data_IF_408197923469
#
_entry.id   IF_408197923469
#
_cell.length_a   1.000
_cell.length_b   1.000
_cell.length_c   1.000
_cell.angle_alpha   90.00
_cell.angle_beta   90.00
_cell.angle_gamma   90.00
#
_symmetry.space_group_name_H-M   'P 1'
#
loop_
_entity.id
_entity.type
_entity.pdbx_description
1 polymer ?
#
# COMPACT_ATOMS: atom_id res chain seq x y z
N UNK A 1 -6.30 31.71 7.13
CA UNK A 1 -5.28 31.77 6.08
C UNK A 1 -4.33 30.46 6.25
N UNK A 2 -4.93 29.20 6.20
CA UNK A 2 -3.57 27.90 6.43
C UNK A 2 -2.21 28.05 5.55
N UNK A 3 -1.22 28.63 6.12
CA UNK A 3 0.07 29.32 5.02
C UNK A 3 0.63 27.91 3.82
N UNK A 4 1.19 28.33 3.09
CA UNK A 4 1.42 27.47 1.76
C UNK A 4 2.73 26.44 2.89
N UNK A 5 3.07 26.55 3.86
CA UNK A 5 3.67 25.61 4.42
C UNK A 5 2.71 24.30 5.17
N UNK A 6 1.52 24.64 5.36
CA UNK A 6 0.58 23.43 5.71
C UNK A 6 0.56 22.36 4.79
N UNK A 7 0.28 23.10 3.36
CA UNK A 7 -0.40 21.82 2.16
C UNK A 7 1.03 21.13 1.87
N UNK A 8 1.99 21.20 2.32
CA UNK A 8 3.54 20.50 2.09
C UNK A 8 3.88 19.65 3.27
N UNK A 9 2.99 20.23 4.28
CA UNK A 9 3.26 19.03 5.64
C UNK A 9 2.42 18.15 5.58
N UNK A 10 2.61 16.70 5.66
CA UNK A 10 2.06 15.62 5.46
C UNK A 10 1.99 14.80 6.45
N UNK A 11 1.07 14.24 7.30
CA UNK A 11 1.55 12.87 8.34
C UNK A 11 0.82 11.60 7.58
N UNK A 12 1.82 10.89 7.59
CA UNK A 12 1.42 9.60 6.98
C UNK A 12 0.90 8.86 7.94
N UNK A 13 0.43 7.81 8.14
CA UNK A 13 0.65 6.80 8.98
C UNK A 13 0.66 5.27 8.02
N UNK A 14 1.05 4.07 8.50
CA UNK A 14 1.17 2.49 8.05
C UNK A 14 0.69 1.40 9.51
N UNK A 15 -0.49 0.90 8.88
CA UNK A 15 -0.63 -0.31 9.69
C UNK A 15 -0.44 -1.73 9.45
N UNK A 16 0.87 -1.64 9.81
CA UNK A 16 1.80 -3.14 9.55
C UNK A 16 1.56 -3.85 10.70
N UNK A 17 1.75 -5.05 10.58
CA UNK A 17 1.43 -5.93 11.76
C UNK A 17 2.75 -6.28 12.77
N UNK A 18 4.39 -5.24 12.32
CA UNK A 18 4.82 -5.20 13.18
C UNK A 18 4.61 -3.92 14.37
N UNK A 19 3.56 -3.18 13.84
CA UNK A 19 2.81 -2.24 14.41
C UNK A 19 2.62 -1.01 13.68
N UNK A 20 1.93 0.02 14.16
CA UNK A 20 2.12 1.24 13.64
C UNK A 20 3.52 2.76 13.76
N UNK A 21 3.48 2.45 12.35
CA UNK A 21 4.64 3.34 11.80
C UNK A 21 3.32 4.75 11.48
N UNK A 22 4.19 5.64 12.04
CA UNK A 22 3.52 7.78 11.59
C UNK A 22 4.98 8.13 11.06
N UNK A 23 5.22 8.48 9.81
CA UNK A 23 5.99 9.90 9.39
C UNK A 23 4.95 11.28 8.93
N UNK A 24 6.37 11.88 9.85
CA UNK A 24 5.77 13.90 9.41
C UNK A 24 6.75 14.30 8.20
N UNK A 25 6.38 14.68 6.99
CA UNK A 25 7.12 14.74 6.08
C UNK A 25 6.78 16.17 5.35
N UNK A 26 7.82 16.84 5.04
CA UNK A 26 7.69 18.30 4.26
C UNK A 26 8.07 18.07 2.70
N UNK A 27 7.05 18.05 1.80
CA UNK A 27 7.21 18.10 0.59
C UNK A 27 8.14 19.44 0.20
N UNK A 28 9.36 19.52 -0.32
CA UNK A 28 9.93 20.73 -1.00
C UNK A 28 9.23 21.44 -2.02
N UNK A 29 10.11 22.16 -2.27
CA UNK A 29 9.60 23.17 -4.20
C UNK A 29 10.00 22.60 -5.49
N UNK A 30 11.24 21.58 -5.25
CA UNK A 30 11.36 20.30 -6.20
C UNK A 30 11.11 19.30 -6.05
N UNK A 31 9.51 19.00 -5.10
CA UNK A 31 9.23 17.66 -5.48
C UNK A 31 10.15 16.59 -4.58
N UNK A 32 10.95 17.00 -3.93
CA UNK A 32 11.75 16.13 -2.75
C UNK A 32 10.92 16.35 -1.61
N UNK A 33 10.92 15.05 -0.66
CA UNK A 33 10.30 15.02 0.46
C UNK A 33 11.59 15.24 1.68
N UNK A 34 11.32 15.89 2.26
CA UNK A 34 11.81 16.15 4.12
C UNK A 34 11.43 15.48 4.83
N UNK A 35 12.32 14.20 5.59
CA UNK A 35 11.28 13.48 6.10
C UNK A 35 11.43 14.35 7.74
N UNK A 36 10.77 15.06 8.66
CA UNK A 36 10.97 15.96 9.80
C UNK A 36 10.76 15.22 10.85
N UNK A 37 10.22 13.85 11.02
CA UNK A 37 10.06 12.80 12.37
C UNK A 37 9.50 11.78 11.53
N UNK A 38 9.65 10.44 12.46
CA UNK A 38 8.86 9.47 12.45
C UNK A 38 9.02 8.71 14.11
N UNK A 39 7.86 8.17 13.76
CA UNK A 39 7.47 7.02 15.44
C UNK A 39 7.10 6.20 15.08
N UNK A 40 7.07 4.93 16.10
CA UNK A 40 6.58 3.65 15.77
C UNK A 40 6.25 3.00 17.17
N UNK A 41 5.09 2.31 17.16
CA UNK A 41 4.85 1.44 18.36
C UNK A 41 4.28 -0.03 17.48
N UNK A 42 4.86 -0.81 18.19
CA UNK A 42 4.70 -1.91 18.18
C UNK A 42 2.94 -2.35 18.58
N UNK A 43 2.25 -3.41 17.85
CA UNK A 43 1.04 -3.23 17.75
C UNK A 43 0.67 -4.70 17.38
N UNK A 44 0.94 -5.34 18.49
CA UNK A 44 0.47 -7.23 18.21
C UNK A 44 -0.77 -7.52 17.93
N UNK A 45 -1.76 -6.74 17.70
CA UNK A 45 -3.56 -6.55 16.94
C UNK A 45 -3.72 -6.59 15.43
N UNK A 46 -2.67 -6.24 15.03
CA UNK A 46 -2.55 -5.88 13.38
C UNK A 46 -2.36 -7.14 12.77
N UNK A 47 -3.15 -8.34 11.78
CA UNK A 47 -2.91 -9.36 11.36
C UNK A 47 -3.71 -9.44 10.14
N UNK A 48 -2.28 -9.52 8.85
CA UNK A 48 -2.93 -9.32 7.36
C UNK A 48 -3.76 -8.71 6.92
N UNK A 49 -3.38 -7.46 6.81
CA UNK A 49 -4.40 -6.02 6.98
C UNK A 49 -5.67 -5.59 8.13
N UNK A 50 -5.45 -6.83 8.75
CA UNK A 50 -7.06 -6.22 9.48
C UNK A 50 -6.42 -5.43 11.37
N UNK A 51 -7.19 -4.56 11.48
CA UNK A 51 -6.94 -4.34 13.03
C UNK A 51 -8.21 -5.06 13.61
N UNK A 52 -7.22 -6.19 14.45
CA UNK A 52 -8.09 -6.62 15.46
C UNK A 52 -8.88 -6.20 16.77
N UNK A 53 -8.17 -4.85 17.18
CA UNK A 53 -8.48 -4.58 18.48
C UNK A 53 -8.98 -3.04 18.17
N UNK A 54 -9.33 -2.30 17.56
CA UNK A 54 -9.82 -1.01 17.25
C UNK A 54 -9.36 0.16 18.32
N UNK A 55 -9.48 -0.18 19.82
CA UNK A 55 -9.57 1.05 20.49
C UNK A 55 -8.15 0.64 21.10
N UNK A 56 -7.48 -0.19 21.23
CA UNK A 56 -5.81 -0.46 21.36
C UNK A 56 -5.21 0.18 20.07
N UNK A 57 -5.64 -0.09 18.89
CA UNK A 57 -4.46 0.85 18.08
C UNK A 57 -5.03 2.59 17.83
N UNK A 58 -6.33 2.62 18.58
CA UNK A 58 -6.52 3.94 18.31
C UNK A 58 -5.55 4.90 19.68
N UNK A 59 -5.54 4.11 20.83
CA UNK A 59 -4.23 4.60 21.32
C UNK A 59 -3.32 5.01 21.06
N UNK A 60 -2.68 3.58 20.56
CA UNK A 60 -1.37 4.05 19.68
C UNK A 60 -0.90 4.64 19.15
N UNK A 61 -2.48 5.02 17.66
CA UNK A 61 -2.49 6.36 17.08
C UNK A 61 -2.53 7.80 17.39
N UNK A 62 -2.99 7.92 18.38
CA UNK A 62 -3.28 8.87 19.36
C UNK A 62 -1.70 9.16 20.25
N UNK A 63 -1.19 8.09 20.32
CA UNK A 63 -0.11 8.24 20.86
C UNK A 63 0.95 9.16 20.24
N UNK A 64 1.45 8.45 18.67
CA UNK A 64 1.96 8.66 18.04
C UNK A 64 1.65 9.98 17.29
N UNK A 65 0.57 10.33 17.17
CA UNK A 65 0.34 11.39 17.06
C UNK A 65 1.07 12.67 17.54
N UNK A 66 0.37 12.80 19.25
CA UNK A 66 1.85 13.33 20.29
C UNK A 66 2.59 13.81 20.16
N UNK A 67 3.99 12.44 19.74
CA UNK A 67 4.72 12.00 19.70
C UNK A 67 5.35 13.17 18.41
N UNK A 68 4.81 13.04 16.97
CA UNK A 68 5.06 13.36 16.08
C UNK A 68 4.88 14.78 16.37
N UNK A 69 3.93 15.43 16.48
CA UNK A 69 3.54 16.58 17.16
C UNK A 69 4.89 17.67 17.19
N UNK A 70 5.12 16.97 18.41
CA UNK A 70 6.33 17.51 19.57
C UNK A 70 7.50 17.35 18.59
N UNK A 71 7.63 16.06 18.17
CA UNK A 71 9.33 15.77 17.53
C UNK A 71 9.33 16.33 16.05
N UNK A 72 8.37 16.93 15.44
CA UNK A 72 8.60 17.90 13.85
C UNK A 72 8.22 18.91 14.20
N UNK A 73 7.71 19.47 15.08
CA UNK A 73 7.77 20.78 15.54
C UNK A 73 6.42 21.43 14.92
N UNK A 74 5.06 20.82 14.89
CA UNK A 74 4.13 21.73 14.57
C UNK A 74 3.71 22.46 15.67
N UNK A 75 3.24 23.22 15.32
CA UNK A 75 2.61 24.17 16.57
C UNK A 75 1.03 24.32 16.67
N UNK A 76 0.77 23.60 15.75
CA UNK A 76 -1.20 22.94 15.75
C UNK A 76 -1.33 21.74 16.12
N UNK A 77 -2.25 20.79 16.81
CA UNK A 77 -2.61 19.62 16.62
C UNK A 77 -2.75 18.57 14.89
N UNK A 78 -1.63 17.61 15.12
CA UNK A 78 -2.27 17.08 13.77
C UNK A 78 -3.97 16.38 14.26
N UNK A 79 -4.32 17.39 12.60
CA UNK A 79 -5.77 16.33 12.65
C UNK A 79 -5.89 15.63 11.32
N UNK A 80 -5.18 15.55 10.18
CA UNK A 80 -5.37 14.98 8.98
C UNK A 80 -4.13 14.29 8.89
N UNK A 81 -4.55 12.63 8.57
CA UNK A 81 -3.37 11.60 8.18
C UNK A 81 -3.46 11.05 6.66
N UNK A 82 -2.56 10.52 6.34
CA UNK A 82 -2.84 10.15 4.68
C UNK A 82 -2.82 8.23 5.35
N UNK A 83 -2.61 7.30 4.76
CA UNK A 83 -3.16 6.28 5.17
C UNK A 83 -2.63 5.20 3.75
N UNK A 84 -2.07 4.20 3.71
CA UNK A 84 -2.29 3.06 2.79
C UNK A 84 -3.12 1.80 3.00
N UNK A 85 -3.82 1.03 2.01
CA UNK A 85 -4.92 -0.02 2.78
C UNK A 85 -3.91 -1.03 1.70
N UNK A 86 -3.72 -2.28 2.57
CA UNK A 86 -3.51 -3.59 1.75
C UNK A 86 -3.77 -4.35 3.28
N UNK A 87 -3.68 -6.18 2.01
CA UNK A 87 -4.29 -7.14 3.12
C UNK A 87 -4.60 -8.16 2.59
N UNK A 88 -4.41 -9.69 3.39
CA UNK A 88 -4.13 -10.66 2.49
C UNK A 88 -5.75 -11.17 1.73
N UNK A 89 -6.70 -10.44 1.76
CA UNK A 89 -8.10 -10.84 1.26
C UNK A 89 -7.89 -9.90 -0.08
N UNK A 90 -7.31 -9.18 -0.40
CA UNK A 90 -7.17 -8.44 -1.65
C UNK A 90 -7.16 -9.14 -3.25
N UNK A 91 -7.42 -8.64 -3.93
CA UNK A 91 -6.99 -9.31 -5.41
C UNK A 91 -8.12 -8.81 -6.22
N UNK A 92 -7.65 -8.82 -7.45
CA UNK A 92 -8.47 -8.31 -8.64
C UNK A 92 -9.73 -8.92 -9.21
N UNK A 93 -10.60 -8.10 -9.67
CA UNK A 93 -11.79 -8.88 -10.21
C UNK A 93 -12.15 -8.40 -11.92
N UNK A 94 -11.80 -8.63 -12.96
CA UNK A 94 -12.21 -8.14 -14.19
C UNK A 94 -13.29 -8.09 -14.30
N UNK A 95 -13.60 -6.86 -15.08
CA UNK A 95 -15.58 -6.42 -14.61
C UNK A 95 -15.51 -5.18 -16.41
N UNK A 96 -16.35 -5.47 -17.09
CA UNK A 96 -16.56 -4.61 -17.61
C UNK A 96 -18.73 -4.14 -17.80
N UNK A 97 -18.49 -2.69 -18.14
CA UNK A 97 -19.91 -1.95 -18.15
C UNK A 97 -19.71 -1.52 -19.98
N UNK A 98 -21.38 -2.02 -20.38
CA UNK A 98 -21.65 -1.54 -21.51
C UNK A 98 -22.95 -0.40 -21.26
N UNK A 99 -22.65 0.66 -22.27
CA UNK A 99 -24.02 1.81 -22.48
C UNK A 99 -24.07 2.27 -23.97
N UNK A 100 -25.11 2.13 -24.11
CA UNK A 100 -26.02 2.22 -25.22
C UNK A 100 -26.52 3.91 -25.41
N UNK A 101 -26.48 4.46 -25.64
CA UNK A 101 -26.71 5.92 -26.01
C UNK A 101 -27.91 6.25 -27.06
N UNK A 102 -28.48 6.73 -26.39
CA UNK A 102 -30.14 7.14 -27.24
C UNK A 102 -29.79 7.68 -28.97
N UNK A 103 -28.34 8.30 -29.45
CA UNK A 103 -27.55 8.95 -30.42
C UNK A 103 -26.27 8.85 -30.03
N UNK A 104 -25.62 8.96 -31.29
CA UNK A 104 -24.26 9.36 -31.22
C UNK A 104 -24.22 10.66 -30.44
N UNK A 105 -23.50 10.21 -29.46
CA UNK A 105 -22.88 11.79 -28.75
C UNK A 105 -21.94 11.83 -28.47
N UNK A 106 -21.24 12.35 -28.16
CA UNK A 106 -19.43 12.90 -27.36
C UNK A 106 -19.65 12.03 -26.27
N UNK A 107 -18.72 11.34 -26.18
CA UNK A 107 -18.45 10.71 -24.39
C UNK A 107 -17.66 11.86 -24.11
N UNK A 108 -18.36 12.09 -22.53
CA UNK A 108 -17.72 13.06 -21.88
C UNK A 108 -16.83 12.34 -20.87
N UNK A 109 -15.92 13.06 -19.62
CA UNK A 109 -16.06 12.36 -18.41
C UNK A 109 -16.87 12.06 -17.64
N UNK A 110 -17.88 12.59 -17.42
CA UNK A 110 -19.48 12.08 -16.73
C UNK A 110 -19.72 11.00 -17.34
N UNK A 111 -19.67 10.86 -18.49
CA UNK A 111 -20.40 9.16 -18.96
C UNK A 111 -19.09 8.00 -18.64
N UNK A 112 -17.83 8.48 -18.57
CA UNK A 112 -16.67 7.46 -18.27
C UNK A 112 -16.62 7.32 -16.63
N UNK A 113 -16.90 8.23 -15.90
CA UNK A 113 -17.04 7.95 -14.35
C UNK A 113 -18.24 7.70 -13.76
N UNK A 114 -19.59 8.07 -13.96
CA UNK A 114 -20.87 7.25 -14.47
C UNK A 114 -20.53 5.83 -14.69
N UNK A 115 -19.97 5.31 -15.54
CA UNK A 115 -19.77 3.75 -15.88
C UNK A 115 -18.75 3.40 -15.26
N UNK A 116 -17.50 4.07 -14.61
CA UNK A 116 -16.76 3.16 -13.43
C UNK A 116 -17.56 3.19 -12.58
N UNK A 117 -18.24 3.95 -11.87
CA UNK A 117 -19.17 4.06 -10.45
C UNK A 117 -19.81 2.44 -10.98
N UNK A 118 -20.92 2.67 -12.10
CA UNK A 118 -21.58 1.44 -12.27
C UNK A 118 -21.11 0.42 -12.08
N UNK A 119 -19.94 -0.22 -12.81
CA UNK A 119 -19.03 -0.79 -12.53
C UNK A 119 -18.78 -1.54 -10.96
N UNK A 120 -18.27 -0.53 -10.31
CA UNK A 120 -18.02 -0.58 -9.18
C UNK A 120 -19.17 -1.42 -7.68
N UNK A 121 -20.19 -0.58 -8.25
CA UNK A 121 -21.56 -0.82 -7.31
C UNK A 121 -22.34 -2.41 -8.28
N UNK A 122 -22.03 -2.74 -9.13
CA UNK A 122 -22.38 -3.85 -10.58
C UNK A 122 -21.85 -5.19 -9.09
N UNK A 123 -20.42 -4.97 -8.59
CA UNK A 123 -19.87 -6.11 -7.61
C UNK A 123 -20.22 -6.18 -6.86
N UNK A 124 -21.32 -7.34 -6.28
CA UNK A 124 -21.76 -7.74 -4.97
C UNK A 124 -20.87 -9.39 -4.20
N UNK A 125 -20.36 -8.92 -3.67
CA UNK A 125 -19.45 -10.27 -3.09
C UNK A 125 -20.07 -10.24 -1.53
N UNK A 126 -20.94 -11.13 -0.60
CA UNK A 126 -20.61 -11.01 0.77
C UNK A 126 -19.42 -10.50 1.60
N UNK A 127 -19.61 -10.03 2.06
CA UNK A 127 -17.89 -9.52 2.90
C UNK A 127 -16.86 -8.72 2.67
N UNK A 128 -17.41 -8.59 1.23
CA UNK A 128 -16.11 -7.72 0.31
C UNK A 128 -17.03 -6.50 -0.10
N UNK A 129 -15.48 -5.74 -0.35
CA UNK A 129 -15.62 -4.33 -0.83
C UNK A 129 -14.63 -3.96 -2.12
N UNK A 130 -14.84 -3.17 -3.20
CA UNK A 130 -14.39 -2.39 -3.67
C UNK A 130 -13.35 -1.42 -3.19
N UNK A 131 -11.96 -1.82 -3.08
CA UNK A 131 -11.35 -0.20 -3.37
C UNK A 131 -10.97 0.69 -4.27
N UNK A 132 -10.56 -0.14 -4.95
CA UNK A 132 -10.17 0.58 -6.74
C UNK A 132 -10.67 -0.41 -7.49
N UNK A 133 -11.38 1.16 -8.55
CA UNK A 133 -11.51 0.68 -9.92
C UNK A 133 -10.64 1.53 -10.96
N UNK A 134 -9.92 0.39 -11.66
CA UNK A 134 -8.68 0.87 -12.54
C UNK A 134 -9.45 0.57 -14.09
N UNK A 135 -10.05 1.48 -15.03
CA UNK A 135 -9.94 1.75 -16.26
C UNK A 135 -8.88 1.29 -17.07
N UNK A 136 -8.96 0.14 -18.18
CA UNK A 136 -7.97 -0.21 -18.59
C UNK A 136 -8.26 0.11 -20.48
N UNK A 137 -9.07 -0.32 -20.63
CA UNK A 137 -9.10 -0.09 -22.10
C UNK A 137 -10.90 0.37 -22.43
N UNK A 138 -11.15 1.16 -23.40
CA UNK A 138 -12.69 1.22 -23.90
C UNK A 138 -12.87 0.78 -25.33
N UNK A 139 -14.00 0.31 -25.52
CA UNK A 139 -14.40 -0.07 -27.30
C UNK A 139 -15.79 0.97 -27.52
N UNK A 140 -15.61 1.68 -28.53
CA UNK A 140 -16.49 2.50 -29.20
C UNK A 140 -16.96 1.94 -30.41
N UNK A 141 -18.40 1.69 -30.57
CA UNK A 141 -19.15 1.01 -31.73
C UNK A 141 -18.19 0.29 -32.00
N UNK A 142 -17.43 -0.69 -31.11
CA UNK A 142 -16.49 -2.00 -31.39
C UNK A 142 -15.16 -1.75 -32.23
N UNK A 143 -14.54 -0.58 -31.71
CA UNK A 143 -13.37 0.22 -32.42
C UNK A 143 -12.64 0.16 -30.64
N UNK A 144 -11.11 -0.46 -30.10
CA UNK A 144 -10.34 0.11 -29.00
C UNK A 144 -9.97 1.42 -28.80
N UNK A 145 -9.93 1.75 -28.03
CA UNK A 145 -9.56 3.36 -27.44
C UNK A 145 -9.15 3.11 -26.11
N UNK A 146 -7.79 4.15 -25.68
CA UNK A 146 -7.40 4.53 -24.48
C UNK A 146 -8.49 5.63 -23.85
N UNK A 147 -8.59 6.25 -24.74
CA UNK A 147 -8.62 7.78 -24.43
C UNK A 147 -10.12 8.30 -25.46
N UNK A 148 -11.35 7.31 -24.91
CA UNK A 148 -12.50 7.75 -25.28
C UNK A 148 -13.28 9.26 -25.21
N UNK A 149 -12.75 10.04 -23.96
CA UNK A 149 -13.50 11.15 -24.24
C UNK A 149 -13.33 11.94 -25.26
N UNK A 150 -14.10 13.04 -25.48
CA UNK A 150 -14.15 13.63 -26.78
C UNK A 150 -14.31 13.08 -28.39
N UNK A 151 -14.28 11.23 -28.02
CA UNK A 151 -15.05 10.77 -29.05
C UNK A 151 -16.14 10.25 -29.03
N UNK A 152 -16.90 10.55 -30.38
CA UNK A 152 -18.19 10.22 -30.61
C UNK A 152 -18.40 8.55 -31.18
N UNK A 153 -19.73 8.33 -30.01
CA UNK A 153 -20.43 6.54 -30.25
C UNK A 153 -21.99 6.50 -30.12
N UNK A 154 -22.33 5.38 -30.57
CA UNK A 154 -23.49 5.20 -30.38
C UNK A 154 -23.89 3.95 -28.76
N UNK A 155 -22.86 3.75 -28.97
CA UNK A 155 -22.03 2.39 -27.65
C UNK A 155 -20.79 2.59 -27.01
N UNK A 156 -20.87 2.60 -25.94
CA UNK A 156 -19.52 2.59 -25.51
C UNK A 156 -19.05 1.10 -24.26
N UNK A 157 -17.94 0.21 -24.55
CA UNK A 157 -17.86 -0.45 -23.41
C UNK A 157 -16.74 0.00 -22.92
N UNK A 158 -16.75 -0.11 -21.44
CA UNK A 158 -15.29 0.07 -20.78
C UNK A 158 -15.38 -1.03 -19.64
N UNK A 159 -13.62 -1.33 -20.35
CA UNK A 159 -13.11 -2.35 -19.27
C UNK A 159 -12.23 -2.22 -18.08
N UNK A 160 -12.72 -2.77 -16.93
CA UNK A 160 -12.28 -2.41 -15.57
C UNK A 160 -11.12 -3.45 -15.12
N UNK A 161 -10.42 -2.98 -13.94
CA UNK A 161 -9.79 -4.03 -12.80
C UNK A 161 -10.42 -3.63 -11.74
N UNK A 162 -11.26 -4.20 -11.05
CA UNK A 162 -11.65 -3.93 -9.58
C UNK A 162 -10.76 -4.57 -8.43
N UNK A 163 -9.96 -3.74 -8.02
CA UNK A 163 -9.42 -4.09 -6.77
C UNK A 163 -10.57 -4.48 -5.34
N UNK A 164 -10.61 -5.56 -5.08
CA UNK A 164 -11.58 -6.24 -3.71
C UNK A 164 -10.69 -6.64 -2.69
N UNK A 165 -11.40 -6.27 -1.36
CA UNK A 165 -10.93 -6.72 -0.25
C UNK A 165 -12.11 -6.99 0.56
N UNK A 166 -11.84 -7.59 1.96
CA UNK A 166 -12.53 -7.52 2.80
C UNK A 166 -12.92 -6.20 3.43
N UNK A 167 -14.36 -6.42 3.34
CA UNK A 167 -15.19 -5.22 4.27
C UNK A 167 -14.34 -5.15 5.58
N UNK A 168 -13.96 -5.52 6.27
CA UNK A 168 -13.40 -5.13 7.71
C UNK A 168 -12.03 -4.79 7.88
N UNK A 169 -11.39 -4.70 6.48
CA UNK A 169 -10.11 -3.95 6.48
C UNK A 169 -10.42 -2.15 7.07
N UNK A 170 -11.82 -1.81 5.84
CA UNK A 170 -11.85 -0.74 6.20
C UNK A 170 -13.11 -0.61 7.20
N UNK A 171 -13.52 -1.79 7.46
CA UNK A 171 -14.85 -1.25 8.75
C UNK A 171 -13.93 -1.05 10.43
N UNK A 172 -12.84 -2.13 10.37
CA UNK A 172 -11.74 -2.07 11.33
C UNK A 172 -10.65 -0.21 11.90
N UNK A 173 -10.73 -0.09 10.23
CA UNK A 173 -9.87 1.34 10.43
C UNK A 173 -10.73 2.43 10.46
N UNK A 174 -12.03 2.41 10.37
CA UNK A 174 -13.02 3.32 10.54
C UNK A 174 -13.54 3.47 11.94
N UNK A 175 -13.55 1.89 12.57
CA UNK A 175 -13.71 1.90 14.17
C UNK A 175 -12.68 3.18 15.19
N UNK A 176 -11.08 2.17 14.71
CA UNK A 176 -9.79 2.68 15.18
C UNK A 176 -10.15 4.63 14.95
N UNK A 177 -10.41 5.13 13.94
CA UNK A 177 -10.19 6.42 13.96
C UNK A 177 -11.32 7.07 14.42
N UNK A 178 -12.52 6.84 14.74
CA UNK A 178 -13.61 7.27 15.09
C UNK A 178 -13.56 7.32 16.88
N UNK A 179 -12.39 6.99 17.37
CA UNK A 179 -11.83 6.91 18.70
C UNK A 179 -11.28 8.18 18.96
N UNK A 180 -10.05 8.35 17.68
CA UNK A 180 -9.63 9.69 17.57
C UNK A 180 -10.33 10.92 17.89
N UNK A 181 -9.63 11.53 18.66
CA UNK A 181 -10.27 12.82 18.69
C UNK A 181 -9.99 13.94 17.65
N UNK A 182 -10.56 14.78 16.96
CA UNK A 182 -10.25 15.52 15.95
C UNK A 182 -9.25 15.38 15.04
N UNK A 183 -8.98 14.18 14.78
CA UNK A 183 -8.24 13.40 13.71
C UNK A 183 -9.29 12.73 12.38
N UNK A 184 -9.37 13.16 11.18
CA UNK A 184 -9.51 12.27 10.13
C UNK A 184 -8.79 11.63 9.38
N UNK A 185 -9.08 11.05 8.84
CA UNK A 185 -8.23 10.52 7.49
C UNK A 185 -8.50 11.27 6.25
N UNK A 186 -7.72 12.14 5.71
CA UNK A 186 -7.79 12.93 4.50
C UNK A 186 -6.77 12.24 3.06
N UNK A 187 -6.40 10.86 3.54
CA UNK A 187 -6.15 10.47 1.39
C UNK A 187 -5.74 8.93 2.31
N UNK A 188 -6.53 8.02 1.65
CA UNK A 188 -6.71 6.17 1.35
C UNK A 188 -6.02 5.89 0.03
N UNK A 189 -5.21 5.29 0.34
CA UNK A 189 -4.01 4.71 -1.08
C UNK A 189 -4.19 3.28 -1.06
N UNK A 190 -3.91 2.49 -1.92
CA UNK A 190 -3.42 0.90 -1.79
C UNK A 190 -2.17 0.83 -1.54
N UNK A 191 -1.97 0.05 -0.54
CA UNK A 191 -0.42 -0.24 0.01
C UNK A 191 0.38 -0.70 -1.50
N UNK A 192 -0.08 -1.84 -2.19
CA UNK A 192 0.57 -2.02 -3.88
C UNK A 192 1.26 -0.68 -4.58
N UNK A 193 -0.01 0.49 -4.45
CA UNK A 193 0.51 1.49 -5.35
C UNK A 193 0.86 2.36 -4.86
N UNK A 194 1.21 3.21 -3.52
CA UNK A 194 2.05 3.45 -2.77
C UNK A 194 3.37 3.14 -2.86
N UNK A 195 3.27 1.67 -2.82
CA UNK A 195 5.13 1.24 -3.04
C UNK A 195 5.29 1.31 -4.07
N UNK A 196 4.49 1.27 -5.47
CA UNK A 196 4.86 0.99 -6.53
C UNK A 196 5.23 2.22 -7.09
N UNK A 197 4.83 3.70 -7.10
CA UNK A 197 5.09 4.82 -7.17
C UNK A 197 6.26 5.66 -6.35
N UNK A 198 6.66 4.52 -5.24
CA UNK A 198 7.94 5.07 -4.27
C UNK A 198 9.27 4.61 -4.86
N UNK A 199 8.86 3.38 -5.61
CA UNK A 199 10.14 2.32 -5.91
C UNK A 199 10.28 1.90 -7.51
N UNK A 200 9.27 2.11 -8.24
CA UNK A 200 9.48 2.36 -9.19
C UNK A 200 9.94 3.26 -10.45
N UNK A 201 10.61 3.10 -11.46
CA UNK A 201 11.10 4.17 -12.09
C UNK A 201 10.50 4.76 -13.40
N UNK A 202 10.53 5.76 -14.13
CA UNK A 202 9.86 6.43 -15.60
C UNK A 202 9.41 4.62 -16.33
N UNK A 203 10.67 3.91 -16.83
CA UNK A 203 11.23 3.15 -17.31
C UNK A 203 9.87 1.80 -17.14
N UNK A 204 10.28 1.39 -15.94
CA UNK A 204 9.09 0.87 -15.13
C UNK A 204 7.34 0.63 -15.59
N UNK A 205 7.15 2.10 -14.84
CA UNK A 205 5.63 2.40 -15.20
C UNK A 205 5.20 2.28 -16.52
N UNK A 206 6.12 2.81 -17.50
CA UNK A 206 5.72 2.80 -19.22
C UNK A 206 6.05 1.63 -19.73
N UNK A 207 6.88 0.34 -19.45
CA UNK A 207 7.35 -0.85 -20.08
C UNK A 207 6.88 -2.23 -19.27
N UNK A 208 6.54 -1.72 -18.03
CA UNK A 208 6.21 -2.43 -17.12
C UNK A 208 7.36 -3.46 -16.47
N UNK A 209 6.46 -4.08 -15.23
CA UNK A 209 7.76 -4.49 -13.80
C UNK A 209 6.50 -5.62 -13.29
N UNK A 210 7.37 -6.22 -12.21
CA UNK A 210 6.60 -6.72 -11.03
C UNK A 210 6.97 -6.18 -9.34
N UNK A 211 6.11 -6.14 -8.42
CA UNK A 211 6.98 -5.91 -7.56
C UNK A 211 6.14 -6.57 -6.41
N UNK A 212 7.62 -7.17 -5.72
CA UNK A 212 6.93 -8.24 -4.54
C UNK A 212 7.84 -7.24 -3.64
N UNK A 213 6.37 -7.32 -2.34
CA UNK A 213 6.44 -6.10 -1.14
C UNK A 213 6.13 -7.69 -0.22
N UNK A 214 7.44 -7.98 0.79
CA UNK A 214 8.06 -9.15 1.64
C UNK A 214 7.52 -8.37 3.12
N UNK A 215 6.20 -8.54 3.51
CA UNK A 215 6.09 -7.92 4.60
C UNK A 215 6.37 -9.40 6.17
N UNK A 216 5.94 -8.62 7.08
CA UNK A 216 5.93 -9.54 8.53
C UNK A 216 5.01 -11.08 8.33
N UNK A 217 3.70 -10.67 7.90
CA UNK A 217 2.05 -11.47 7.97
C UNK A 217 1.90 -12.08 6.56
N UNK A 218 2.57 -11.78 5.48
CA UNK A 218 2.03 -11.79 4.09
C UNK A 218 2.96 -11.26 2.90
N UNK A 219 3.14 -11.83 1.72
CA UNK A 219 3.99 -10.92 0.29
C UNK A 219 3.08 -10.67 -0.51
N UNK A 220 3.17 -9.93 -0.78
CA UNK A 220 2.46 -8.82 -2.11
C UNK A 220 3.08 -8.91 -3.13
N UNK A 221 2.39 -10.29 -4.39
CA UNK A 221 2.77 -9.98 -5.63
C UNK A 221 1.96 -8.32 -6.63
N UNK A 222 2.46 -7.78 -6.61
CA UNK A 222 1.41 -6.73 -7.90
C UNK A 222 2.87 -6.87 -9.42
N UNK A 223 1.31 -6.60 -10.33
CA UNK A 223 2.73 -6.42 -11.58
C UNK A 223 1.48 -5.33 -12.52
N UNK A 224 2.58 -4.24 -12.74
CA UNK A 224 2.52 -2.96 -13.69
C UNK A 224 2.31 -2.91 -14.76
N UNK A 225 1.93 -2.44 -15.69
CA UNK A 225 2.13 -2.21 -17.34
C UNK A 225 1.32 -1.08 -17.65
N UNK A 226 2.34 -0.11 -18.37
CA UNK A 226 1.74 1.45 -18.60
C UNK A 226 0.96 2.09 -17.60
N UNK A 227 1.34 1.62 -16.68
CA UNK A 227 1.43 2.32 -14.94
C UNK A 227 -0.03 1.66 -14.60
N UNK A 228 -0.57 0.81 -15.38
CA UNK A 228 -1.84 0.49 -14.81
C UNK A 228 -1.11 -1.20 -13.57
N UNK A 229 -2.03 -1.48 -12.60
CA UNK A 229 -1.73 -2.22 -11.94
C UNK A 229 -2.63 -3.32 -12.77
N UNK A 230 -1.83 -4.64 -13.33
CA UNK A 230 -2.42 -5.51 -14.52
C UNK A 230 -3.13 -6.73 -13.58
N UNK A 231 -2.46 -7.07 -12.23
CA UNK A 231 -2.35 -8.56 -11.58
C UNK A 231 -2.01 -8.30 -10.24
N UNK A 232 -2.49 -8.83 -9.32
CA UNK A 232 -2.37 -8.85 -7.49
C UNK A 232 -2.62 -9.94 -7.38
N UNK A 233 -1.40 -10.28 -6.40
CA UNK A 233 -1.62 -12.18 -5.76
C UNK A 233 -1.34 -11.34 -4.07
N UNK A 234 -1.42 -11.94 -3.22
CA UNK A 234 -1.32 -11.73 -1.67
C UNK A 234 -1.10 -13.43 -1.57
N UNK A 235 0.04 -13.70 -1.43
CA UNK A 235 0.22 -14.89 -0.77
C UNK A 235 0.33 -14.92 1.24
N UNK A 236 -0.73 -15.78 1.97
CA UNK A 236 -0.59 -15.25 3.56
C UNK A 236 0.63 -15.68 4.31
N UNK A 237 1.48 -15.16 3.59
CA UNK A 237 3.01 -15.80 4.90
C UNK A 237 4.07 -14.70 4.32
N UNK A 238 4.64 -14.18 4.93
CA UNK A 238 5.98 -13.29 5.59
C UNK A 238 7.16 -14.20 6.20
N UNK A 239 7.65 -12.91 6.78
CA UNK A 239 9.19 -13.09 7.24
C UNK A 239 8.88 -13.19 8.38
N UNK A 240 7.92 -13.30 9.64
CA UNK A 240 7.09 -13.78 10.20
C UNK A 240 7.09 -14.78 10.53
N UNK A 241 6.84 -15.88 9.67
CA UNK A 241 6.64 -17.25 8.96
C UNK A 241 8.26 -17.81 9.34
N UNK A 242 9.28 -17.50 8.86
CA UNK A 242 10.57 -17.62 8.71
C UNK A 242 11.19 -17.50 10.07
N UNK A 243 10.61 -16.97 11.00
CA UNK A 243 11.03 -16.35 12.13
C UNK A 243 10.02 -17.76 13.03
N UNK A 244 9.07 -17.99 12.70
CA UNK A 244 8.23 -19.05 13.46
C UNK A 244 8.93 -20.35 13.36
N UNK A 245 9.60 -21.02 11.81
CA UNK A 245 10.16 -21.65 11.59
C UNK A 245 11.62 -21.98 12.17
N UNK A 246 12.10 -20.93 12.71
CA UNK A 246 13.48 -20.99 13.16
C UNK A 246 13.36 -21.26 14.76
N UNK A 247 11.96 -20.53 15.25
CA UNK A 247 11.58 -21.00 16.85
C UNK A 247 11.71 -22.26 17.02
N UNK A 248 11.33 -23.43 15.99
CA UNK A 248 10.97 -24.96 16.12
C UNK A 248 12.30 -25.06 16.94
N UNK A 249 13.14 -25.29 16.65
CA UNK A 249 14.86 -25.68 16.91
C UNK A 249 14.87 -25.00 18.75
N UNK A 250 13.74 -24.48 19.05
CA UNK A 250 13.70 -24.76 20.33
C UNK A 250 14.31 -23.29 21.14
N UNK A 251 14.49 -22.44 20.40
CA UNK A 251 14.65 -20.87 21.12
C UNK A 251 13.44 -20.02 21.41
N UNK A 252 13.26 -18.62 21.83
CA UNK A 252 12.70 -17.86 21.91
C UNK A 252 12.17 -17.25 20.62
N UNK A 253 10.84 -16.84 20.22
CA UNK A 253 11.18 -16.13 19.33
C UNK A 253 11.51 -14.86 19.03
N UNK A 254 11.80 -13.59 19.92
CA UNK A 254 12.71 -12.84 20.05
C UNK A 254 14.23 -13.18 19.60
N UNK A 255 15.08 -14.22 20.21
CA UNK A 255 16.26 -15.11 19.62
C UNK A 255 16.15 -15.38 18.21
N UNK A 256 14.92 -16.12 17.65
CA UNK A 256 14.43 -16.48 16.58
C UNK A 256 14.26 -15.18 15.42
N UNK A 257 13.90 -14.33 15.56
CA UNK A 257 14.14 -12.85 14.92
C UNK A 257 15.45 -12.03 15.15
N UNK A 258 15.85 -12.24 15.94
CA UNK A 258 17.20 -11.67 15.92
C UNK A 258 18.27 -12.66 15.23
N UNK A 259 18.81 -14.06 15.05
CA UNK A 259 18.83 -14.67 14.26
C UNK A 259 18.79 -14.37 12.46
N UNK A 260 17.34 -14.68 12.94
CA UNK A 260 17.15 -13.76 11.09
C UNK A 260 17.86 -13.67 10.80
N UNK A 261 17.70 -12.04 10.94
CA UNK A 261 18.05 -10.74 11.01
C UNK A 261 19.70 -10.15 11.00
N UNK A 262 20.73 -10.86 11.97
CA UNK A 262 22.18 -11.04 11.95
C UNK A 262 22.72 -11.99 11.24
N UNK A 263 21.81 -13.38 10.96
CA UNK A 263 22.55 -14.40 10.85
C UNK A 263 21.84 -14.95 9.35
N UNK A 264 20.33 -14.77 9.20
CA UNK A 264 19.76 -15.27 8.29
C UNK A 264 20.47 -15.38 6.60
N UNK A 265 20.33 -16.17 5.97
CA UNK A 265 20.82 -16.41 4.39
C UNK A 265 19.70 -16.84 3.38
N UNK A 266 19.77 -16.31 2.41
CA UNK A 266 18.20 -17.05 1.66
C UNK A 266 18.03 -18.03 1.19
N UNK A 267 19.43 -18.90 1.16
CA UNK A 267 19.83 -20.40 0.49
C UNK A 267 21.19 -20.60 1.00
N UNK A 268 21.06 -22.32 1.32
CA UNK A 268 21.99 -22.91 1.76
C UNK A 268 22.98 -22.58 0.47
N UNK A 269 22.98 -22.37 -0.51
CA UNK A 269 24.16 -22.47 -1.49
C UNK A 269 25.21 -21.16 -1.59
N UNK A 270 24.61 -20.33 -0.81
CA UNK A 270 24.73 -18.49 -0.62
C UNK A 270 26.28 -18.55 0.79
N UNK A 271 25.90 -19.78 1.26
CA UNK A 271 26.78 -19.78 2.63
C UNK A 271 27.98 -20.20 2.10
N UNK A 272 28.94 -19.17 2.30
CA UNK A 272 30.53 -19.28 1.97
C UNK A 272 31.43 -20.06 2.92
N UNK A 273 30.94 -19.40 3.94
CA UNK A 273 31.77 -20.48 5.63
C UNK A 273 30.92 -20.98 6.36
N UNK A 274 31.13 -22.10 6.52
CA UNK A 274 30.93 -22.37 7.33
C UNK A 274 30.81 -22.08 8.72
N UNK A 275 29.72 -21.71 9.60
CA UNK A 275 30.36 -21.14 11.03
C UNK A 275 28.61 -21.59 11.92
N UNK A 276 29.21 -22.25 13.36
CA UNK A 276 28.63 -22.14 14.10
C UNK A 276 28.20 -21.15 15.39
N UNK A 277 26.56 -20.44 15.35
CA UNK A 277 25.56 -19.50 15.53
C UNK A 277 25.54 -20.25 17.20
N UNK A 278 25.63 -19.77 17.65
CA UNK A 278 25.63 -19.92 19.49
C UNK A 278 24.03 -19.07 20.24
N UNK A 279 22.88 -19.61 20.24
CA UNK A 279 21.86 -18.90 20.58
C UNK A 279 21.48 -18.84 21.85
N UNK A 280 21.32 -18.33 22.59
CA UNK A 280 20.76 -18.30 24.27
C UNK A 280 19.16 -19.68 24.04
N UNK A 281 19.24 -20.59 24.45
CA UNK A 281 17.90 -21.35 24.77
C UNK A 281 16.68 -20.62 25.33
N UNK A 282 15.64 -21.27 25.10
CA UNK A 282 14.48 -20.55 26.01
C UNK A 282 13.90 -20.33 27.69
N UNK A 283 14.89 -21.71 27.67
CA UNK A 283 14.62 -21.45 29.36
C UNK A 283 16.37 -21.15 29.75
N UNK A 284 16.62 -20.23 31.05
CA UNK A 284 17.73 -19.58 31.08
C UNK A 284 18.47 -20.63 31.73
N UNK A 285 18.07 -21.95 32.03
CA UNK A 285 18.84 -22.77 32.98
C UNK A 285 19.50 -23.62 31.99
N UNK A 286 18.78 -23.77 30.71
CA UNK A 286 19.54 -25.21 29.30
C UNK A 286 20.57 -24.24 28.95
N UNK A 287 21.40 -25.34 28.74
CA UNK A 287 22.49 -24.81 27.56
C UNK A 287 22.42 -24.39 26.26
N UNK A 288 23.20 -23.12 25.98
CA UNK A 288 22.75 -21.94 24.62
C UNK A 288 22.53 -23.53 23.67
N UNK A 289 21.79 -23.22 22.74
CA UNK A 289 21.83 -24.00 21.25
C UNK A 289 23.05 -23.66 20.76
N UNK A 290 23.81 -24.55 19.86
CA UNK A 290 24.77 -24.26 18.75
C UNK A 290 24.24 -25.05 17.53
N UNK A 291 23.79 -23.91 16.34
CA UNK A 291 23.55 -24.71 15.18
C UNK A 291 24.24 -24.40 13.84
N UNK A 292 24.44 -24.72 13.27
CA UNK A 292 25.09 -24.65 11.90
C UNK A 292 24.32 -23.71 11.25
N UNK A 293 25.17 -22.77 10.08
CA UNK A 293 24.45 -21.21 9.28
C UNK A 293 24.02 -21.87 8.05
N UNK A 294 24.58 -23.11 7.74
CA UNK A 294 24.00 -24.13 6.72
C UNK A 294 22.63 -24.77 7.02
N UNK A 295 22.45 -24.65 8.49
CA UNK A 295 21.12 -25.71 8.71
C UNK A 295 20.34 -24.51 8.86
N UNK A 296 20.20 -22.84 9.75
CA UNK A 296 19.75 -21.83 9.33
C UNK A 296 19.20 -21.79 7.81
N UNK A 297 19.83 -21.62 7.17
CA UNK A 297 19.98 -20.95 5.94
C UNK A 297 18.81 -22.42 5.13
N UNK A 298 18.81 -23.49 5.54
CA UNK A 298 18.33 -24.73 4.96
C UNK A 298 16.49 -24.53 5.38
N UNK A 299 16.36 -23.69 6.83
CA UNK A 299 15.07 -23.57 7.21
C UNK A 299 14.45 -22.38 6.37
N UNK A 300 15.22 -21.52 6.26
CA UNK A 300 15.15 -20.28 5.81
C UNK A 300 14.53 -20.22 4.50
N UNK A 301 15.60 -21.40 3.53
CA UNK A 301 15.04 -21.54 2.36
C UNK A 301 13.61 -22.42 2.28
N UNK A 302 13.38 -23.77 3.21
CA UNK A 302 12.28 -23.81 2.87
C UNK A 302 11.23 -23.08 3.06
N UNK A 303 11.27 -21.88 3.56
CA UNK A 303 10.19 -21.27 3.71
C UNK A 303 9.78 -20.18 3.09
N UNK A 304 10.75 -19.58 2.26
CA UNK A 304 11.31 -18.93 0.95
C UNK A 304 10.39 -19.63 -0.18
N UNK A 305 11.00 -20.86 -0.61
CA UNK A 305 10.64 -21.96 -1.44
C UNK A 305 8.80 -21.42 -1.24
N UNK A 306 8.02 -22.09 -0.22
CA UNK A 306 7.15 -21.97 -0.17
C UNK A 306 6.50 -20.49 -0.35
N UNK A 307 6.67 -19.71 0.31
CA UNK A 307 6.51 -18.19 -0.13
C UNK A 307 6.24 -18.10 -1.26
N UNK A 308 7.38 -18.30 -2.44
CA UNK A 308 7.59 -17.60 -3.56
C UNK A 308 6.82 -18.75 -4.43
N UNK A 309 7.00 -19.67 -4.16
CA UNK A 309 6.21 -21.05 -5.64
C UNK A 309 4.74 -20.38 -6.09
N UNK A 310 4.23 -19.80 -5.00
CA UNK A 310 2.73 -19.65 -6.09
C UNK A 310 3.18 -18.17 -6.48
N UNK A 311 3.93 -17.11 -6.35
CA UNK A 311 4.22 -15.82 -6.72
C UNK A 311 5.31 -16.43 -8.18
N UNK A 312 6.04 -17.35 -8.33
CA UNK A 312 6.88 -17.97 -9.81
C UNK A 312 5.95 -18.35 -10.84
N UNK A 313 5.16 -18.92 -9.79
CA UNK A 313 3.92 -19.39 -10.77
C UNK A 313 3.24 -17.98 -11.83
N UNK A 314 2.74 -17.03 -11.29
CA UNK A 314 1.98 -15.82 -11.42
C UNK A 314 3.54 -15.13 -12.76
N UNK A 315 4.48 -14.97 -11.99
CA UNK A 315 5.71 -13.92 -12.73
C UNK A 315 5.50 -15.02 -14.37
N UNK A 316 5.99 -16.03 -14.54
CA UNK A 316 6.39 -17.08 -15.31
C UNK A 316 4.84 -16.55 -16.31
N UNK A 317 3.86 -16.49 -16.18
CA UNK A 317 2.62 -16.55 -17.04
C UNK A 317 2.16 -14.85 -17.59
N UNK A 318 3.06 -13.71 -16.69
CA UNK A 318 3.23 -12.43 -17.17
C UNK A 318 4.47 -12.04 -17.67
N UNK A 319 5.23 -13.43 -18.01
CA UNK A 319 6.76 -12.63 -18.46
C UNK A 319 7.19 -12.06 -19.70
N UNK A 320 6.02 -11.88 -20.79
CA UNK A 320 6.17 -10.80 -21.76
C UNK A 320 5.52 -9.28 -21.37
N UNK A 321 4.73 -9.17 -20.17
CA UNK A 321 4.24 -7.73 -19.85
C UNK A 321 5.22 -7.49 -18.73
N UNK A 322 6.73 -7.67 -17.99
CA UNK A 322 7.75 -7.75 -17.27
C UNK A 322 8.91 -7.40 -17.58
N UNK A 323 8.64 -6.67 -18.66
CA UNK A 323 10.35 -6.55 -19.33
C UNK A 323 11.88 -6.21 -18.30
N UNK A 324 11.14 -5.07 -17.30
CA UNK A 324 12.09 -4.46 -16.22
C UNK A 324 12.03 -5.46 -15.18
N UNK A 325 11.78 -6.85 -14.85
CA UNK A 325 11.97 -7.74 -14.28
C UNK A 325 11.38 -7.18 -13.02
N UNK A 326 12.19 -7.43 -11.81
CA UNK A 326 11.43 -7.81 -10.08
C UNK A 326 11.73 -6.66 -9.54
N UNK A 327 11.15 -5.92 -9.05
CA UNK A 327 11.50 -4.85 -7.25
C UNK A 327 11.28 -5.92 -6.24
N UNK A 328 11.98 -5.96 -5.41
CA UNK A 328 11.74 -6.41 -4.32
C UNK A 328 12.00 -5.66 -3.23
N UNK A 329 10.84 -5.56 -2.12
CA UNK A 329 10.99 -4.44 -1.64
C UNK A 329 10.11 -5.13 0.23
N UNK A 330 9.92 -4.45 1.48
CA UNK A 330 9.20 -4.60 2.11
C UNK A 330 10.20 -4.98 3.52
N UNK A 331 10.15 -5.22 4.91
CA UNK A 331 10.97 -5.53 5.84
C UNK A 331 11.83 -7.02 5.61
N UNK A 332 10.68 -7.86 5.37
CA UNK A 332 11.98 -9.17 5.32
C UNK A 332 12.48 -9.15 3.83
N UNK A 333 12.54 -8.35 2.90
CA UNK A 333 13.10 -7.77 1.97
C UNK A 333 14.95 -7.63 1.96
N UNK A 334 14.89 -7.49 3.24
CA UNK A 334 16.38 -7.21 3.75
C UNK A 334 17.33 -8.33 4.46
N UNK A 335 16.68 -10.29 4.03
CA UNK A 335 17.26 -10.68 4.22
C UNK A 335 18.53 -11.30 2.77
N UNK A 336 19.63 -11.22 3.95
CA UNK A 336 20.85 -11.69 3.00
C UNK A 336 20.30 -12.30 2.11
N UNK A 337 20.89 -12.18 0.75
CA UNK A 337 20.66 -12.49 -0.49
C UNK A 337 19.37 -13.23 -1.26
N UNK A 338 18.43 -12.16 -0.47
CA UNK A 338 16.73 -12.66 -1.25
C UNK A 338 16.79 -12.23 -2.41
N UNK A 339 17.63 -11.21 -3.06
CA UNK A 339 17.65 -10.88 -4.07
C UNK A 339 18.36 -11.38 -5.59
N UNK A 340 19.58 -12.42 -4.75
CA UNK A 340 20.20 -13.15 -5.57
C UNK A 340 19.56 -14.84 -5.75
N UNK A 341 18.42 -15.52 -4.95
CA UNK A 341 17.71 -15.86 -4.20
C UNK A 341 16.55 -15.95 -5.46
N UNK A 342 16.19 -14.96 -5.70
CA UNK A 342 14.90 -14.78 -6.83
C UNK A 342 15.44 -15.14 -8.08
N UNK A 343 16.35 -14.38 -8.50
CA UNK A 343 17.65 -14.14 -9.54
C UNK A 343 17.50 -16.20 -10.36
N UNK A 344 17.88 -16.27 -9.25
CA UNK A 344 18.23 -17.98 -9.36
C UNK A 344 17.34 -19.02 -9.79
N UNK A 345 15.93 -18.64 -8.93
CA UNK A 345 14.41 -19.55 -9.30
C UNK A 345 13.98 -18.68 -9.98
N UNK A 346 13.69 -17.63 -10.57
CA UNK A 346 12.80 -16.84 -11.53
C UNK A 346 13.42 -16.61 -12.84
N UNK A 347 14.73 -16.77 -12.85
CA UNK A 347 15.70 -15.99 -13.93
C UNK A 347 15.46 -14.64 -14.58
N UNK A 348 14.54 -13.93 -14.10
CA UNK A 348 14.41 -12.59 -14.05
C UNK A 348 15.51 -11.89 -13.46
N UNK A 349 15.71 -10.12 -14.16
CA UNK A 349 16.61 -9.50 -13.52
C UNK A 349 15.95 -9.11 -12.24
N UNK A 350 16.55 -8.92 -10.83
CA UNK A 350 15.55 -8.71 -9.75
C UNK A 350 16.67 -6.80 -9.07
N UNK A 351 15.93 -6.88 -8.54
CA UNK A 351 16.87 -5.00 -7.92
C UNK A 351 15.95 -5.05 -6.53
N UNK A 352 16.55 -4.78 -5.51
CA UNK A 352 16.03 -3.88 -4.27
C UNK A 352 15.36 -2.93 -4.55
N UNK A 353 14.06 -2.48 -3.66
CA UNK A 353 13.45 -1.32 -3.57
C UNK A 353 13.85 -0.07 -3.67
N UNK A 354 14.20 0.95 -4.10
CA UNK A 354 14.96 2.47 -3.78
C UNK A 354 13.73 3.06 -3.89
N UNK A 355 13.68 4.24 -2.47
CA UNK A 355 13.21 5.76 -2.63
C UNK A 355 14.30 6.78 -2.31
N UNK A 356 15.15 6.53 -1.87
CA UNK A 356 16.00 7.27 -1.38
C UNK A 356 16.05 8.85 -2.56
N UNK A 357 15.98 8.24 -4.07
CA UNK A 357 15.99 9.22 -4.63
C UNK A 357 14.53 10.38 -4.64
N UNK A 358 13.88 10.46 -3.83
CA UNK A 358 12.45 10.94 -3.45
C UNK A 358 12.85 11.88 -2.40
N UNK A 359 13.95 11.52 -1.68
CA UNK A 359 14.01 12.46 -0.43
C UNK A 359 15.08 13.08 -0.57
N UNK A 360 14.86 14.29 0.49
CA UNK A 360 15.84 15.53 0.44
C UNK A 360 17.20 15.61 0.83
N UNK A 361 18.45 15.91 0.34
CA UNK A 361 19.55 15.58 1.23
C UNK A 361 19.91 15.79 2.72
N UNK A 362 19.01 16.41 3.02
CA UNK A 362 18.81 16.99 4.58
C UNK A 362 18.07 15.87 5.58
N UNK A 363 17.53 14.54 4.62
CA UNK A 363 16.86 13.85 5.18
C UNK A 363 17.93 12.70 6.01
N UNK A 364 17.42 12.17 7.05
CA UNK A 364 18.34 11.19 7.71
C UNK A 364 18.53 10.10 6.99
N UNK A 365 19.84 9.22 6.41
CA UNK A 365 20.02 7.51 6.04
C UNK A 365 18.95 6.63 6.29
N UNK A 366 18.74 6.89 7.42
CA UNK A 366 18.31 5.35 8.14
C UNK A 366 16.50 5.84 7.57
N UNK A 367 15.91 6.72 6.78
CA UNK A 367 15.22 6.55 5.82
C UNK A 367 14.80 6.05 4.90
N UNK A 368 16.45 5.88 4.09
CA UNK A 368 16.37 5.20 2.82
C UNK A 368 16.05 3.64 3.31
N UNK A 369 15.68 3.03 4.35
CA UNK A 369 15.46 1.76 4.63
C UNK A 369 14.01 1.78 4.02
N UNK A 370 13.93 0.27 3.30
CA UNK A 370 13.33 -0.35 3.06
C UNK A 370 11.64 -0.48 3.66
N UNK A 371 11.75 -0.07 5.11
CA UNK A 371 10.54 -0.21 5.74
C UNK A 371 9.63 0.71 5.82
N UNK A 372 10.00 2.27 5.29
CA UNK A 372 10.00 2.89 4.74
C UNK A 372 9.15 3.57 3.70
N UNK A 373 9.83 2.50 2.47
CA UNK A 373 9.50 2.60 1.18
C UNK A 373 7.98 3.18 0.57
N UNK A 374 7.06 2.36 1.65
CA UNK A 374 4.97 2.34 1.11
C UNK A 374 5.01 3.47 1.68
N UNK A 375 5.32 3.71 3.36
CA UNK A 375 4.59 5.00 3.65
C UNK A 375 5.09 6.24 3.14
N UNK A 376 6.23 6.25 2.36
CA UNK A 376 6.96 7.37 1.40
C UNK A 376 6.59 7.85 0.56
N UNK A 377 5.61 6.87 -0.49
CA UNK A 377 4.83 6.49 -1.71
C UNK A 377 3.42 7.10 -0.96
N UNK A 378 2.85 6.60 0.29
CA UNK A 378 2.01 6.55 1.03
C UNK A 378 2.09 8.79 0.94
N UNK A 379 3.03 9.50 1.17
CA UNK A 379 3.22 10.80 1.50
C UNK A 379 3.01 11.37 0.01
N UNK A 380 3.94 10.87 -1.02
CA UNK A 380 3.66 11.29 -2.55
C UNK A 380 2.13 10.97 -2.85
N UNK A 381 1.35 10.13 -3.10
CA UNK A 381 0.21 10.11 -3.44
C UNK A 381 -1.23 10.98 -2.79
N UNK A 382 -0.08 11.36 -1.35
CA UNK A 382 -1.18 12.26 -0.37
C UNK A 382 -1.33 13.94 -1.02
N UNK A 383 0.17 13.82 -1.15
CA UNK A 383 0.59 15.10 -1.98
C UNK A 383 -0.51 15.25 -3.13
N UNK A 384 0.20 14.42 -4.12
CA UNK A 384 -0.49 14.86 -5.50
C UNK A 384 -2.14 14.74 -5.56
N UNK A 385 -2.75 14.47 -4.25
CA UNK A 385 -4.14 14.19 -4.16
C UNK A 385 -4.60 15.87 -3.55
N UNK A 386 -3.97 16.40 -2.85
CA UNK A 386 -3.97 17.56 -2.12
C UNK A 386 -3.46 18.88 -3.06
N UNK A 387 -2.65 18.58 -3.95
CA UNK A 387 -2.64 19.40 -5.16
C UNK A 387 -3.24 19.37 -6.30
N UNK A 388 -3.92 18.72 -6.83
CA UNK A 388 -5.25 18.61 -7.54
C UNK A 388 -6.38 19.18 -6.86
N UNK A 389 -6.83 18.64 -5.71
CA UNK A 389 -8.01 19.33 -4.83
C UNK A 389 -7.79 21.10 -4.91
N UNK A 390 -6.61 21.42 -4.85
CA UNK A 390 -6.39 22.92 -4.50
C UNK A 390 -6.68 23.39 -6.13
N UNK A 391 -6.09 23.19 -7.04
CA UNK A 391 -6.32 23.24 -8.67
C UNK A 391 -7.38 23.45 -9.12
N UNK A 392 -8.37 22.36 -8.74
CA UNK A 392 -10.04 22.24 -8.75
C UNK A 392 -10.74 23.73 -8.12
N UNK A 393 -10.42 23.62 -7.10
CA UNK A 393 -10.98 24.99 -5.84
C UNK A 393 -10.61 26.35 -6.29
N UNK A 394 -9.69 26.67 -6.95
CA UNK A 394 -8.59 27.93 -7.71
C UNK A 394 -9.15 28.12 -8.93
N UNK A 395 -9.98 27.56 -9.53
CA UNK A 395 -10.11 27.46 -10.75
C UNK A 395 -11.81 28.02 -11.27
N UNK A 396 -11.78 29.24 -11.80
CA UNK A 396 -13.10 29.56 -12.48
C UNK A 396 -13.63 28.87 -14.18
N UNK A 397 -14.81 28.51 -14.35
CA UNK A 397 -15.38 27.59 -14.79
C UNK A 397 -14.49 27.43 -16.33
N UNK A 398 -14.16 26.12 -16.27
CA UNK A 398 -12.94 25.81 -17.38
C UNK A 398 -12.94 26.49 -19.06
N UNK A 399 -12.49 26.39 -19.58
CA UNK A 399 -11.63 25.92 -20.99
C UNK A 399 -10.70 25.38 -20.75
N UNK A 400 -11.47 24.12 -21.40
CA UNK A 400 -10.57 22.86 -20.85
C UNK A 400 -9.62 22.62 -21.91
N UNK A 401 -8.41 22.30 -21.51
CA UNK A 401 -7.08 21.71 -21.89
C UNK A 401 -6.61 20.69 -20.98
N UNK A 402 -6.91 19.48 -20.54
CA UNK A 402 -6.39 19.07 -19.40
C UNK A 402 -5.59 17.80 -19.88
N UNK A 403 -4.72 17.54 -19.29
CA UNK A 403 -3.77 16.35 -19.24
C UNK A 403 -4.34 15.08 -18.26
N UNK A 404 -4.30 14.08 -19.35
CA UNK A 404 -4.82 12.69 -18.60
C UNK A 404 -4.94 12.53 -17.17
N UNK A 405 -5.85 12.34 -16.78
CA UNK A 405 -6.34 12.01 -14.98
C UNK A 405 -5.73 11.14 -14.29
N UNK A 406 -5.24 11.45 -13.14
CA UNK A 406 -4.20 10.41 -12.87
C UNK A 406 -5.07 9.59 -11.99
N UNK A 407 -4.54 8.35 -11.94
CA UNK A 407 -4.86 7.18 -10.90
C UNK A 407 -5.14 7.46 -9.93
N UNK A 408 -4.79 8.37 -9.19
CA UNK A 408 -5.02 8.48 -7.83
C UNK A 408 -6.71 9.14 -7.60
N UNK A 409 -6.99 9.53 -8.71
CA UNK A 409 -8.07 10.80 -7.67
C UNK A 409 -9.92 9.72 -7.78
N UNK A 410 -9.47 8.36 -8.26
CA UNK A 410 -10.65 7.93 -8.00
C UNK A 410 -10.22 6.87 -6.86
N UNK A 411 -9.45 6.52 -6.20
CA UNK A 411 -9.25 6.04 -5.05
C UNK A 411 -9.78 6.69 -3.85
N UNK A 412 -9.43 7.85 -3.58
CA UNK A 412 -9.99 8.70 -2.68
C UNK A 412 -10.93 9.16 -2.95
N UNK A 413 -12.02 9.75 -4.56
CA UNK A 413 -13.47 9.75 -3.73
C UNK A 413 -14.34 8.74 -3.70
N UNK A 414 -13.82 7.38 -4.12
CA UNK A 414 -15.02 6.18 -3.61
C UNK A 414 -14.42 5.79 -1.91
N UNK A 415 -13.76 6.56 -1.54
CA UNK A 415 -13.34 6.06 -0.13
C UNK A 415 -13.86 6.76 0.33
N UNK A 416 -13.77 8.23 0.07
CA UNK A 416 -14.41 9.32 1.02
C UNK A 416 -15.57 9.73 0.75
N UNK A 417 -16.52 9.56 -0.34
CA UNK A 417 -18.19 9.36 -0.60
C UNK A 417 -18.47 8.53 0.78
N UNK A 418 -17.93 7.24 0.92
CA UNK A 418 -18.60 6.33 1.99
C UNK A 418 -18.26 6.58 3.27
N UNK A 419 -17.71 7.73 3.78
CA UNK A 419 -16.98 8.24 5.06
C UNK A 419 -18.08 9.20 4.98
N UNK A 420 -17.81 9.97 4.24
CA UNK A 420 -19.22 11.50 4.08
C UNK A 420 -20.58 11.02 4.22
N UNK A 421 -20.88 9.95 3.44
CA UNK A 421 -22.69 9.48 3.37
C UNK A 421 -22.78 8.78 4.81
N UNK A 422 -22.24 8.40 5.82
CA UNK A 422 -22.51 8.01 7.44
C UNK A 422 -22.21 8.99 8.41
N UNK A 423 -21.81 10.40 7.88
CA UNK A 423 -21.62 11.51 8.59
C UNK A 423 -23.54 12.43 8.31
N UNK A 424 -23.52 12.36 6.46
CA UNK A 424 -24.84 13.24 7.00
C UNK A 424 -26.26 12.52 7.63
N UNK A 425 -26.15 11.14 7.83
CA UNK A 425 -26.81 10.16 8.79
C UNK A 425 -26.74 10.76 9.97
N UNK A 426 -25.72 11.30 10.72
CA UNK A 426 -25.33 11.67 11.86
C UNK A 426 -26.21 13.30 11.76
N UNK A 427 -26.18 13.86 11.24
CA UNK A 427 -26.64 15.79 11.18
C UNK A 427 -28.01 15.72 11.14
N UNK A 428 -28.79 14.65 10.46
CA UNK A 428 -30.02 14.04 10.26
C UNK A 428 -30.74 14.18 11.75
N UNK A 429 -30.00 13.18 12.85
CA UNK A 429 -30.56 12.55 13.62
C UNK A 429 -30.19 13.31 15.23
N UNK A 430 -29.33 14.29 14.23
CA UNK A 430 -28.80 15.36 16.01
C UNK A 430 -30.23 16.68 15.87
N UNK A 431 -30.71 17.10 14.57
CA UNK A 431 -31.76 17.96 14.29
C UNK A 431 -33.15 17.14 14.44
N UNK A 432 -33.08 15.55 14.87
CA UNK A 432 -34.52 15.22 14.92
C UNK A 432 -34.17 14.77 16.53
N UNK A 433 -34.00 15.49 17.52
CA UNK A 433 -33.79 15.19 18.83
C UNK A 433 -34.08 16.74 19.50
N UNK A 434 -34.20 17.69 18.74
CA UNK A 434 -34.59 19.08 19.29
C UNK A 434 -35.27 19.43 19.25
N UNK A 435 -36.78 18.91 18.72
CA UNK A 435 -37.77 19.45 18.66
C UNK A 435 -38.51 18.86 19.43
N UNK A 436 -38.66 17.85 20.44
CA UNK A 436 -39.33 17.49 21.71
C UNK A 436 -39.08 17.98 22.95
N UNK A 437 -39.25 19.03 22.97
CA UNK A 437 -39.46 19.84 24.22
C UNK A 437 -39.50 20.90 24.28
N UNK A 438 -40.73 21.52 23.94
CA UNK A 438 -41.62 22.58 24.12
C UNK A 438 -42.49 22.79 24.50
#
# INVERSE_FOLDING_TARGET
>A
MRGKDDINRLVAFDFAATGVRAIAAQVLEDGSIRVLSSEHRMADEIKHGIIGQPSGTAFNVTSLLKQLQNSAGFQEPITQIATAVGGKSMKIVRASVSRKLNKSKEITDDIIDDMALECEKSYQAKNMLVYDTIPLIYELDGKETENPEGQRAYNIVGHYHLVVGSELMKLQLQKCMERIYNCSVDYISLASEALAYAVAEEDDRENGFAIINMGDTFTTLSIYRHELLQYLLVVPFGGGNITKDIEEVGISQAHAEKVKRLQGVASQSFVENEVHIRIPAKNPNDEPLVVPKTFLAMIIESRLDEIFNPIFQQLQAYQHEIPNGIIISGGAAKLTNIKEYLEMKTGFPVRIGDHSGWLSDDTPEEYDDLEYAQIIGTVILAHEHKMENKEAVESDPPKKTKKRKSFTEKITQGIFSFFEDDTELRDSNQQAKTTEYE
#
